data_IF_120444833248
#
_entry.id   IF_120444833248
#
_cell.length_a   1.000
_cell.length_b   1.000
_cell.length_c   1.000
_cell.angle_alpha   90.00
_cell.angle_beta   90.00
_cell.angle_gamma   90.00
#
_symmetry.space_group_name_H-M   'P 1'
#
loop_
_entity.id
_entity.type
_entity.pdbx_description
1 polymer ?
#
# COMPACT_ATOMS: atom_id res chain seq x y z
N UNK A 1 4.20 9.96 -18.90
CA UNK A 1 2.89 8.64 -18.73
C UNK A 1 3.01 8.14 -17.14
N UNK A 2 3.45 8.64 -16.22
CA UNK A 2 3.47 8.08 -14.98
C UNK A 2 2.06 8.63 -14.20
N UNK A 3 1.59 9.76 -14.65
CA UNK A 3 0.38 10.65 -14.29
C UNK A 3 -1.24 9.75 -14.55
N UNK A 4 -1.05 9.12 -15.44
CA UNK A 4 -2.52 8.20 -15.90
C UNK A 4 -2.43 6.92 -15.44
N UNK A 5 -1.67 6.14 -14.93
CA UNK A 5 -1.62 5.23 -14.09
C UNK A 5 -1.73 5.48 -12.32
N UNK A 6 -1.61 6.47 -11.92
CA UNK A 6 -2.20 7.00 -10.87
C UNK A 6 -3.22 7.62 -10.54
N UNK A 7 -3.79 8.16 -11.58
CA UNK A 7 -5.07 8.56 -11.08
C UNK A 7 -5.69 7.14 -11.28
N UNK A 8 -5.71 6.44 -12.21
CA UNK A 8 -6.84 5.01 -11.99
C UNK A 8 -6.51 4.08 -11.17
N UNK A 9 -5.47 3.94 -10.20
CA UNK A 9 -5.64 2.62 -8.86
C UNK A 9 -6.10 4.00 -7.67
N UNK A 10 -6.33 5.07 -7.77
CA UNK A 10 -6.89 5.75 -6.94
C UNK A 10 -8.48 5.97 -7.29
N UNK A 11 -8.59 5.90 -8.69
CA UNK A 11 -10.04 5.81 -8.42
C UNK A 11 -11.12 4.01 -8.35
N UNK A 12 -9.71 3.41 -8.25
CA UNK A 12 -10.65 2.47 -7.17
C UNK A 12 -10.75 2.08 -5.71
N UNK A 13 -10.61 3.11 -5.43
CA UNK A 13 -10.43 3.05 -4.01
C UNK A 13 -11.40 4.68 -3.68
N UNK A 14 -11.51 5.81 -4.39
CA UNK A 14 -12.42 6.70 -4.99
C UNK A 14 -13.93 6.70 -4.96
N UNK A 15 -13.74 5.94 -6.22
CA UNK A 15 -15.43 5.08 -6.92
C UNK A 15 -16.03 4.25 -5.61
N UNK A 16 -16.33 5.14 -4.48
CA UNK A 16 -17.29 5.03 -3.39
C UNK A 16 -17.97 3.81 -3.53
N UNK A 17 -17.22 2.61 -3.53
CA UNK A 17 -17.83 0.96 -3.49
C UNK A 17 -17.39 0.59 -2.02
N UNK A 18 -15.68 1.33 -1.86
CA UNK A 18 -15.50 0.89 -0.38
C UNK A 18 -15.67 1.60 0.59
N UNK A 19 -16.42 1.16 2.05
CA UNK A 19 -17.11 1.77 2.82
C UNK A 19 -15.78 2.55 3.67
N UNK A 20 -14.92 1.99 3.62
CA UNK A 20 -14.09 3.70 3.95
C UNK A 20 -12.93 4.68 3.01
N UNK A 21 -13.75 4.82 2.04
CA UNK A 21 -13.84 5.86 0.90
C UNK A 21 -13.25 6.65 1.70
N UNK A 22 -14.20 7.61 2.44
CA UNK A 22 -13.85 8.72 2.51
C UNK A 22 -12.99 8.57 3.92
N UNK A 23 -12.60 7.77 5.06
CA UNK A 23 -11.72 7.55 5.62
C UNK A 23 -10.11 7.58 5.27
N UNK A 24 -10.44 6.89 4.19
CA UNK A 24 -8.94 6.91 3.09
C UNK A 24 -8.56 8.32 2.22
N UNK A 25 -9.79 9.13 2.03
CA UNK A 25 -9.17 10.59 1.78
C UNK A 25 -8.41 11.36 2.74
N UNK A 26 -8.81 11.08 4.23
CA UNK A 26 -8.19 11.70 4.84
C UNK A 26 -7.35 10.79 6.34
N UNK A 27 -6.90 9.68 5.56
CA UNK A 27 -6.48 8.89 6.45
C UNK A 27 -4.76 9.28 6.36
N UNK A 28 -3.65 9.50 6.91
CA UNK A 28 -2.22 9.85 7.05
C UNK A 28 -1.60 8.22 6.56
N UNK A 29 -0.24 8.23 5.61
CA UNK A 29 0.47 7.46 5.32
C UNK A 29 1.43 6.86 6.62
N UNK A 30 1.77 5.88 6.75
CA UNK A 30 3.12 5.93 7.46
C UNK A 30 3.87 5.40 7.06
N UNK A 31 4.80 5.64 7.28
CA UNK A 31 6.64 5.14 7.44
C UNK A 31 6.38 3.87 7.42
N UNK A 32 6.64 2.87 6.07
CA UNK A 32 6.84 1.71 6.08
C UNK A 32 8.28 1.25 6.05
N UNK A 33 9.14 0.06 7.04
CA UNK A 33 10.53 0.19 6.76
C UNK A 33 10.70 -1.88 6.81
N UNK A 34 11.66 -2.10 6.21
CA UNK A 34 12.16 -3.32 6.09
C UNK A 34 13.59 -3.83 6.39
N UNK A 35 14.22 -3.94 7.36
CA UNK A 35 15.76 -4.34 7.94
C UNK A 35 16.23 -2.67 7.84
N UNK A 36 15.23 -1.94 8.66
CA UNK A 36 15.65 -0.90 8.68
C UNK A 36 15.86 0.55 7.40
N UNK A 37 15.41 -0.02 6.39
CA UNK A 37 15.40 0.73 5.32
C UNK A 37 14.27 1.05 4.88
N UNK A 38 14.09 2.15 4.66
CA UNK A 38 12.55 2.63 3.98
C UNK A 38 12.06 1.76 2.56
N UNK A 39 11.69 1.17 2.99
CA UNK A 39 10.66 0.22 1.81
C UNK A 39 9.98 0.70 1.34
N UNK A 40 8.63 1.58 1.83
CA UNK A 40 7.82 2.63 1.26
C UNK A 40 7.05 3.54 2.64
N UNK A 41 5.95 3.32 1.59
CA UNK A 41 4.67 4.11 2.37
C UNK A 41 3.29 3.15 2.98
N UNK A 42 2.86 2.68 3.85
CA UNK A 42 1.77 2.15 3.97
C UNK A 42 0.18 3.05 4.61
N UNK A 43 -0.56 2.50 4.12
CA UNK A 43 -1.72 3.35 4.72
C UNK A 43 -2.93 2.14 4.95
N UNK A 44 -3.28 2.28 5.97
CA UNK A 44 -4.64 0.73 6.42
C UNK A 44 -5.14 2.18 6.55
N UNK A 45 -6.95 1.19 5.91
CA UNK A 45 -8.19 1.64 6.90
C UNK A 45 -9.09 0.78 6.14
N UNK A 46 -9.43 0.10 7.55
CA UNK A 46 -10.67 -0.56 7.83
C UNK A 46 -9.58 -1.85 7.60
N UNK A 47 -10.57 -2.38 6.74
CA UNK A 47 -10.18 -4.33 5.95
C UNK A 47 -8.94 -3.80 4.49
N UNK A 48 -8.86 -2.36 4.23
CA UNK A 48 -8.39 -1.99 2.96
C UNK A 48 -6.67 -1.42 3.19
N UNK A 49 -5.64 -2.01 2.85
CA UNK A 49 -4.33 -1.71 2.92
C UNK A 49 -3.58 -1.10 1.82
N UNK A 50 -2.98 0.60 1.11
CA UNK A 50 -2.57 0.30 0.25
C UNK A 50 -0.69 0.72 0.70
N UNK A 51 0.05 -0.26 0.04
CA UNK A 51 1.15 0.48 -0.12
C UNK A 51 2.02 1.30 -1.28
N UNK A 52 3.07 1.62 -1.08
CA UNK A 52 3.37 3.02 -2.73
C UNK A 52 5.03 3.30 -1.84
N UNK A 53 5.14 3.50 -3.39
CA UNK A 53 7.30 3.72 -3.54
C UNK A 53 7.57 2.77 -3.33
N UNK A 54 6.79 1.60 -3.26
CA UNK A 54 7.40 -0.01 -3.42
C UNK A 54 8.48 -0.56 -4.98
N UNK A 55 8.29 0.59 -5.82
CA UNK A 55 8.89 0.14 -6.97
C UNK A 55 8.22 -0.95 -7.87
N UNK A 56 8.17 -1.48 -8.97
CA UNK A 56 7.90 -2.11 -9.87
C UNK A 56 8.22 -3.54 -8.68
N UNK A 57 7.40 -4.05 -8.02
CA UNK A 57 7.73 -5.45 -7.68
C UNK A 57 7.41 -6.53 -7.87
N UNK A 58 8.85 -6.62 -8.36
CA UNK A 58 8.66 -8.45 -8.82
C UNK A 58 8.52 -9.50 -7.73
N UNK A 59 8.37 -10.46 -7.24
CA UNK A 59 8.97 -11.45 -6.72
C UNK A 59 10.62 -11.66 -6.17
N UNK A 60 11.11 -11.67 -7.71
CA UNK A 60 12.44 -11.51 -7.91
C UNK A 60 13.40 -10.35 -7.02
N UNK A 61 12.82 -8.98 -7.74
CA UNK A 61 13.72 -8.17 -7.20
C UNK A 61 13.53 -7.42 -5.93
N UNK A 62 12.63 -7.80 -5.16
CA UNK A 62 12.54 -7.43 -3.66
C UNK A 62 12.21 -8.60 -2.59
N UNK A 63 12.94 -9.57 -2.82
CA UNK A 63 11.87 -10.92 -2.07
C UNK A 63 11.61 -10.45 -0.66
N UNK A 64 12.64 -9.60 -0.36
CA UNK A 64 12.15 -9.53 1.77
C UNK A 64 11.14 -8.32 1.81
N UNK A 65 10.57 -7.61 0.60
CA UNK A 65 9.92 -6.42 0.84
C UNK A 65 8.48 -7.13 0.10
N UNK A 66 8.38 -8.34 -0.29
CA UNK A 66 7.14 -9.10 -0.59
C UNK A 66 6.62 -9.94 0.64
N UNK A 67 8.29 -10.60 1.72
CA UNK A 67 8.23 -11.39 2.39
C UNK A 67 7.26 -10.46 3.31
N UNK A 68 7.95 -9.73 4.02
CA UNK A 68 7.56 -8.92 4.77
C UNK A 68 5.94 -8.22 4.74
N UNK A 69 5.73 -8.09 3.30
CA UNK A 69 3.98 -7.75 3.07
C UNK A 69 2.82 -8.61 2.83
N UNK A 70 3.46 -9.98 2.89
CA UNK A 70 2.62 -11.64 2.96
C UNK A 70 2.58 -11.54 4.24
N UNK A 71 3.70 -11.57 4.86
CA UNK A 71 3.62 -11.83 6.95
C UNK A 71 2.63 -10.86 7.41
N UNK A 72 2.47 -9.80 6.73
CA UNK A 72 2.06 -8.53 8.09
C UNK A 72 0.80 -9.21 7.21
N UNK A 73 0.12 -9.39 5.91
CA UNK A 73 -1.30 -9.50 5.09
C UNK A 73 -1.99 -10.69 6.22
N UNK A 74 -1.02 -11.99 6.00
CA UNK A 74 -1.54 -13.42 6.67
C UNK A 74 -1.79 -13.35 8.25
N UNK A 75 -0.82 -12.41 9.01
CA UNK A 75 -1.16 -12.46 9.98
C UNK A 75 -1.69 -11.12 10.74
N UNK A 76 -2.67 -10.14 9.66
CA UNK A 76 -2.95 -8.98 10.14
C UNK A 76 -2.29 -7.92 11.02
N UNK A 77 -0.68 -7.53 10.84
CA UNK A 77 0.15 -6.91 11.59
C UNK A 77 0.49 -5.01 10.82
N UNK A 78 -0.72 -4.49 9.93
CA UNK A 78 -0.91 -3.58 8.99
C UNK A 78 -1.47 -2.17 10.30
#
# INVERSE_FOLDING_TARGET
>A
MAAVLYIKFYAIVDYKIHPGAEEYKTTERKLWFVDNELAGYQKTVRNFTEVRNAGHITLTDQPKRISSLVHKFIYDLF
#
